data_IF_721939406980
#
_entry.id   IF_721939406980
#
_cell.length_a   1.000
_cell.length_b   1.000
_cell.length_c   1.000
_cell.angle_alpha   90.00
_cell.angle_beta   90.00
_cell.angle_gamma   90.00
#
_symmetry.space_group_name_H-M   'P 1'
#
loop_
_entity.id
_entity.type
_entity.pdbx_description
1 polymer ?
#
# COMPACT_ATOMS: atom_id res chain seq x y z
N UNK A 1 -11.16 -10.00 10.18
CA UNK A 1 -11.29 -11.12 10.72
C UNK A 1 -9.34 -10.69 11.11
N UNK A 2 -8.54 -10.60 9.69
CA UNK A 2 -6.80 -10.33 10.19
C UNK A 2 -7.11 -9.22 11.85
N UNK A 3 -7.04 -8.55 11.51
CA UNK A 3 -7.08 -6.73 12.22
C UNK A 3 -7.70 -7.64 13.72
N UNK A 4 -8.71 -7.78 14.39
CA UNK A 4 -9.13 -8.77 15.42
C UNK A 4 -8.33 -10.34 15.70
N UNK A 5 -7.68 -10.49 14.79
CA UNK A 5 -6.20 -11.92 15.42
C UNK A 5 -5.44 -11.16 15.70
N UNK A 6 -5.16 -9.65 15.12
CA UNK A 6 -4.11 -9.01 15.58
C UNK A 6 -4.04 -8.36 17.09
N UNK A 7 -5.60 -7.77 17.15
CA UNK A 7 -5.86 -7.03 18.12
C UNK A 7 -5.57 -8.09 19.57
N UNK A 8 -5.93 -8.87 19.24
CA UNK A 8 -5.71 -10.23 20.72
C UNK A 8 -4.54 -10.84 20.67
N UNK A 9 -3.90 -11.11 19.24
CA UNK A 9 -2.22 -11.23 19.52
C UNK A 9 -1.56 -10.01 20.15
N UNK A 10 -1.72 -9.10 19.82
CA UNK A 10 -1.00 -7.71 21.00
C UNK A 10 -1.47 -7.79 22.47
N UNK A 11 -2.80 -8.21 22.58
CA UNK A 11 -3.49 -8.03 24.12
C UNK A 11 -2.48 -9.04 24.43
N UNK A 12 -2.59 -10.38 24.17
CA UNK A 12 -1.47 -11.55 24.74
C UNK A 12 -0.22 -11.05 24.84
N UNK A 13 0.08 -10.63 23.58
CA UNK A 13 2.08 -10.15 23.97
C UNK A 13 2.42 -9.74 25.16
N UNK A 14 1.43 -8.38 25.09
CA UNK A 14 1.33 -7.24 26.03
C UNK A 14 1.44 -7.70 27.42
N UNK A 15 -0.06 -8.65 28.05
CA UNK A 15 -0.32 -9.27 29.20
C UNK A 15 0.90 -10.46 29.70
N UNK A 16 1.59 -10.92 28.44
CA UNK A 16 2.93 -12.03 28.43
C UNK A 16 4.20 -10.94 29.20
N UNK A 17 4.69 -9.94 28.49
CA UNK A 17 5.35 -9.00 28.44
C UNK A 17 5.49 -8.66 29.71
N UNK A 18 4.24 -8.23 30.31
CA UNK A 18 4.41 -7.47 31.85
C UNK A 18 4.41 -8.10 33.06
N UNK A 19 4.23 -9.54 32.64
CA UNK A 19 4.33 -10.77 33.41
C UNK A 19 5.68 -11.03 33.93
N UNK A 20 6.84 -11.53 32.48
CA UNK A 20 7.98 -11.78 32.14
C UNK A 20 9.04 -10.49 33.05
N UNK A 21 8.40 -9.38 32.29
CA UNK A 21 9.77 -8.47 32.21
C UNK A 21 8.62 -6.99 32.79
N UNK A 22 8.14 -6.93 35.02
CA UNK A 22 7.53 -5.84 35.23
C UNK A 22 7.86 -4.69 35.74
N UNK A 23 9.36 -4.54 35.18
CA UNK A 23 9.76 -3.23 35.36
C UNK A 23 10.37 -2.68 33.84
N UNK A 24 9.65 -3.08 32.91
CA UNK A 24 9.44 -2.37 31.76
C UNK A 24 8.65 -1.18 31.44
N UNK A 25 8.81 -0.03 31.53
CA UNK A 25 7.78 0.90 31.44
C UNK A 25 7.18 0.77 30.29
N UNK A 26 5.76 0.07 30.28
CA UNK A 26 4.67 0.36 29.14
C UNK A 26 4.63 1.37 28.45
N UNK A 27 4.58 2.44 29.45
CA UNK A 27 4.36 4.03 28.47
C UNK A 27 5.59 4.53 27.77
N UNK A 28 6.42 4.82 28.45
CA UNK A 28 7.80 4.86 27.78
C UNK A 28 7.75 3.79 26.08
N UNK A 29 7.61 2.84 26.34
CA UNK A 29 7.51 1.29 25.24
C UNK A 29 6.51 2.19 24.05
N UNK A 30 5.52 1.81 25.09
CA UNK A 30 4.12 2.62 23.86
C UNK A 30 4.45 4.36 23.10
N UNK A 31 5.27 5.10 23.85
CA UNK A 31 5.57 6.34 23.09
C UNK A 31 6.62 6.23 22.15
N UNK A 32 7.65 5.35 22.45
CA UNK A 32 8.82 4.78 21.29
C UNK A 32 8.22 4.11 20.27
N UNK A 33 7.32 3.31 19.86
CA UNK A 33 6.51 2.33 19.13
C UNK A 33 6.12 3.48 18.14
N UNK A 34 5.15 4.84 18.93
CA UNK A 34 4.55 5.31 18.22
C UNK A 34 5.06 6.11 17.70
N UNK A 35 6.53 7.10 18.39
CA UNK A 35 7.45 7.98 17.67
C UNK A 35 8.16 7.15 16.04
N UNK A 36 8.39 6.29 15.98
CA UNK A 36 9.19 5.12 15.33
C UNK A 36 7.92 5.05 14.43
N UNK A 37 7.10 4.68 14.65
CA UNK A 37 5.72 4.27 13.42
C UNK A 37 5.54 5.13 12.79
N UNK A 38 5.05 6.75 13.67
CA UNK A 38 4.81 7.91 13.08
C UNK A 38 5.89 8.19 11.58
N UNK A 39 7.75 8.30 12.37
CA UNK A 39 8.47 8.71 10.96
C UNK A 39 8.46 7.66 9.93
N UNK A 40 8.15 6.39 10.43
CA UNK A 40 8.50 5.47 9.04
C UNK A 40 7.53 5.64 8.19
N UNK A 41 6.06 5.66 9.10
CA UNK A 41 4.92 5.84 7.98
C UNK A 41 4.85 7.44 7.18
N UNK A 42 5.08 8.21 7.84
CA UNK A 42 5.32 9.74 6.52
C UNK A 42 6.72 9.32 5.78
N UNK A 43 7.72 8.52 6.21
CA UNK A 43 8.49 8.83 5.23
C UNK A 43 8.06 7.38 4.47
N UNK A 44 7.12 6.38 4.22
CA UNK A 44 6.52 5.27 3.40
C UNK A 44 7.52 4.16 3.44
N UNK A 45 8.54 4.31 4.28
CA UNK A 45 9.42 3.05 4.86
C UNK A 45 9.03 1.70 5.58
N UNK A 46 7.48 2.18 6.15
CA UNK A 46 6.88 0.77 7.28
C UNK A 46 6.65 -0.34 6.28
N UNK A 47 7.44 -1.69 6.78
CA UNK A 47 7.69 -2.64 6.21
C UNK A 47 5.51 -3.10 5.76
N UNK A 48 5.65 -3.97 4.85
CA UNK A 48 4.31 -4.01 3.83
C UNK A 48 3.41 -3.16 3.86
N UNK A 49 3.61 -1.73 3.51
CA UNK A 49 2.93 -0.75 3.62
C UNK A 49 3.41 0.38 3.08
N UNK A 50 4.29 -0.20 2.05
CA UNK A 50 4.89 0.87 0.93
C UNK A 50 3.77 2.17 0.61
N UNK A 51 4.40 3.36 0.45
CA UNK A 51 3.72 4.49 0.04
C UNK A 51 3.49 4.59 -1.11
N UNK A 52 2.48 4.21 -1.76
CA UNK A 52 2.20 4.09 -3.56
C UNK A 52 3.00 5.50 -3.64
N UNK A 53 4.53 5.08 -4.20
CA UNK A 53 5.00 6.00 -4.94
C UNK A 53 3.57 5.86 -6.04
N UNK A 54 3.09 6.92 -6.65
CA UNK A 54 2.33 7.35 -7.43
C UNK A 54 2.71 6.33 -9.03
N UNK A 55 1.93 5.08 -9.31
CA UNK A 55 3.08 4.13 -9.74
C UNK A 55 3.57 4.51 -10.92
N UNK A 56 4.91 4.37 -11.08
CA UNK A 56 5.35 4.57 -11.76
C UNK A 56 4.76 4.50 -13.66
N UNK A 57 4.13 3.93 -13.83
CA UNK A 57 3.16 3.53 -14.54
C UNK A 57 2.28 4.70 -14.81
N UNK A 58 1.84 5.47 -13.74
CA UNK A 58 1.36 7.12 -13.94
C UNK A 58 1.88 8.12 -14.29
N UNK A 59 2.96 7.77 -14.09
CA UNK A 59 3.72 9.58 -14.43
C UNK A 59 4.35 9.04 -15.99
N UNK A 60 4.81 7.37 -16.55
CA UNK A 60 5.73 7.54 -17.54
C UNK A 60 5.04 7.63 -18.64
N UNK A 61 3.62 9.01 -18.74
CA UNK A 61 3.25 9.15 -20.06
C UNK A 61 4.04 10.23 -20.73
N UNK A 62 4.71 9.59 -21.77
CA UNK A 62 5.46 10.82 -22.52
C UNK A 62 4.99 12.12 -23.13
N UNK A 63 5.31 13.01 -23.01
CA UNK A 63 3.87 14.09 -23.49
C UNK A 63 4.04 14.07 -25.27
N UNK A 64 2.97 13.73 -25.35
CA UNK A 64 2.89 14.03 -27.20
C UNK A 64 2.25 15.07 -27.57
N UNK A 65 3.36 16.01 -28.58
CA UNK A 65 2.75 16.86 -29.10
C UNK A 65 1.74 16.74 -29.77
N UNK A 66 0.45 17.06 -30.19
CA UNK A 66 -0.22 16.97 -30.44
C UNK A 66 -0.54 18.23 -31.85
N UNK A 67 0.21 18.93 -32.09
CA UNK A 67 0.10 20.08 -32.99
C UNK A 67 0.74 19.18 -34.31
N UNK A 68 1.40 18.31 -34.24
CA UNK A 68 2.33 17.71 -35.70
C UNK A 68 1.04 16.58 -36.04
N UNK A 69 -0.15 16.10 -35.69
CA UNK A 69 -0.78 15.68 -36.21
C UNK A 69 -2.18 16.15 -36.50
N UNK A 70 -2.95 16.10 -38.03
CA UNK A 70 -3.91 16.21 -38.69
C UNK A 70 -5.08 15.45 -38.71
N UNK A 71 -5.00 14.64 -38.29
CA UNK A 71 -6.32 13.76 -38.08
C UNK A 71 -6.10 12.53 -37.19
N UNK A 72 -7.12 11.88 -36.13
CA UNK A 72 -6.76 10.66 -35.35
C UNK A 72 -6.33 9.14 -35.79
N UNK A 73 -6.28 9.29 -37.10
CA UNK A 73 -5.86 8.32 -38.40
C UNK A 73 -4.60 8.53 -37.76
N UNK A 74 -3.73 9.40 -38.03
CA UNK A 74 -2.09 9.44 -37.84
C UNK A 74 -1.78 9.00 -36.43
N UNK A 75 -2.65 9.35 -35.68
CA UNK A 75 -2.47 9.54 -34.10
C UNK A 75 -2.25 7.91 -33.80
N UNK A 76 -3.82 7.34 -34.23
CA UNK A 76 -3.91 5.43 -34.27
C UNK A 76 -2.55 4.98 -35.05
N UNK A 77 -2.43 5.61 -35.83
CA UNK A 77 -1.19 4.64 -36.37
C UNK A 77 0.47 4.43 -35.37
N UNK A 78 0.56 5.30 -34.36
CA UNK A 78 1.49 5.55 -33.40
C UNK A 78 1.72 4.31 -32.54
N UNK A 79 0.09 3.28 -32.42
CA UNK A 79 0.11 2.07 -31.80
C UNK A 79 -0.32 2.52 -30.27
N UNK A 80 -1.00 0.96 -29.82
CA UNK A 80 -1.67 1.40 -28.59
C UNK A 80 -1.07 1.74 -26.94
N UNK A 81 0.23 1.37 -27.24
CA UNK A 81 1.09 1.89 -26.36
C UNK A 81 1.48 3.02 -26.44
N UNK A 82 1.36 3.92 -27.34
CA UNK A 82 1.81 5.38 -27.37
C UNK A 82 0.58 6.22 -26.96
N UNK A 83 -1.04 5.82 -27.77
CA UNK A 83 -1.71 6.38 -27.24
C UNK A 83 -2.10 6.63 -25.50
N UNK A 84 -2.28 4.98 -25.09
CA UNK A 84 -1.90 4.69 -23.66
C UNK A 84 -1.42 5.57 -22.86
N UNK A 85 0.20 5.56 -23.27
CA UNK A 85 0.84 6.53 -22.47
C UNK A 85 0.77 8.21 -22.66
N UNK A 86 0.36 8.57 -23.52
CA UNK A 86 -0.07 10.10 -23.80
C UNK A 86 -1.27 10.96 -23.08
N UNK A 87 -2.71 9.30 -23.26
CA UNK A 87 -3.48 9.49 -22.61
C UNK A 87 -3.79 9.79 -21.14
N UNK A 88 -2.85 8.62 -20.39
CA UNK A 88 -2.18 8.60 -19.11
C UNK A 88 -1.29 9.90 -18.55
N UNK A 89 -0.64 10.46 -19.40
CA UNK A 89 0.28 11.58 -19.02
C UNK A 89 -1.13 13.33 -19.05
N UNK A 90 -2.50 12.81 -19.55
CA UNK A 90 -3.17 13.95 -19.61
C UNK A 90 -4.24 13.74 -18.46
N UNK A 91 -4.52 12.13 -17.88
CA UNK A 91 -4.82 11.98 -16.78
C UNK A 91 -6.37 11.53 -17.47
N UNK A 92 -6.73 10.98 -18.79
CA UNK A 92 -7.52 10.52 -19.05
C UNK A 92 -7.84 8.91 -19.39
N UNK A 93 -9.25 8.63 -19.53
CA UNK A 93 -9.47 7.47 -19.59
C UNK A 93 -8.61 6.74 -20.48
N UNK A 94 -8.17 5.67 -20.61
CA UNK A 94 -7.23 5.08 -21.80
C UNK A 94 -7.84 3.70 -22.04
N UNK A 95 -9.07 3.54 -21.78
CA UNK A 95 -9.81 2.43 -21.87
C UNK A 95 -10.59 2.55 -23.49
N UNK A 96 -11.23 1.17 -24.53
CA UNK A 96 -11.62 1.17 -25.67
C UNK A 96 -10.57 0.64 -26.72
N UNK A 97 -11.18 0.79 -27.39
CA UNK A 97 -10.27 0.47 -28.81
C UNK A 97 -9.34 1.15 -29.35
N UNK A 98 -8.42 1.04 -30.61
CA UNK A 98 -7.15 1.57 -30.78
C UNK A 98 -7.34 3.24 -31.12
N UNK A 99 -8.98 3.01 -31.95
CA UNK A 99 -9.63 4.15 -32.78
C UNK A 99 -9.76 5.49 -31.18
N UNK A 100 -10.32 4.31 -30.88
CA UNK A 100 -11.45 5.04 -29.35
C UNK A 100 -10.63 6.24 -28.65
N UNK A 101 -9.27 5.43 -28.25
CA UNK A 101 -8.15 6.33 -27.57
C UNK A 101 -7.39 7.70 -28.46
N UNK A 102 -7.47 7.23 -29.81
CA UNK A 102 -6.96 8.21 -30.50
C UNK A 102 -7.76 9.10 -30.96
N UNK A 103 -8.99 9.13 -31.42
CA UNK A 103 -10.04 10.05 -31.06
C UNK A 103 -10.02 10.42 -29.72
N UNK A 104 -9.95 9.99 -28.92
CA UNK A 104 -10.13 10.95 -27.59
C UNK A 104 -8.78 11.80 -27.05
N UNK A 105 -7.86 11.19 -27.24
CA UNK A 105 -6.47 12.01 -27.21
C UNK A 105 -6.48 13.47 -28.39
N UNK A 106 -7.14 12.86 -29.72
CA UNK A 106 -7.45 13.65 -30.39
C UNK A 106 -8.06 15.34 -29.83
N UNK A 107 -9.06 14.62 -29.62
CA UNK A 107 -10.33 15.54 -28.89
C UNK A 107 -9.78 16.66 -28.08
N UNK A 108 -8.64 16.85 -27.24
CA UNK A 108 -7.84 17.42 -26.58
C UNK A 108 -7.14 18.20 -27.12
N UNK A 109 -6.63 18.27 -28.17
CA UNK A 109 -6.08 18.84 -29.08
C UNK A 109 -6.23 20.74 -29.29
N UNK A 110 -5.20 21.46 -28.66
CA UNK A 110 -5.85 22.91 -29.01
C UNK A 110 -6.92 23.52 -27.48
N UNK A 111 -7.30 22.48 -27.03
CA UNK A 111 -7.95 22.52 -25.53
C UNK A 111 -7.34 22.99 -24.23
N UNK A 112 -7.50 23.54 -23.09
CA UNK A 112 -6.73 23.70 -21.81
C UNK A 112 -7.68 22.33 -21.37
N UNK A 113 -6.88 21.57 -20.12
CA UNK A 113 -7.23 20.65 -19.71
C UNK A 113 -8.41 20.86 -18.85
N UNK A 114 -9.06 22.11 -17.88
CA UNK A 114 -9.53 22.53 -17.41
C UNK A 114 -11.13 22.57 -18.58
N UNK A 115 -10.75 23.19 -19.83
CA UNK A 115 -12.17 22.45 -20.78
C UNK A 115 -12.59 21.82 -21.22
N UNK A 116 -12.15 20.10 -20.37
CA UNK A 116 -12.37 19.24 -21.19
C UNK A 116 -13.35 18.50 -20.08
N UNK A 117 -14.70 18.27 -20.82
CA UNK A 117 -15.49 17.31 -20.08
C UNK A 117 -14.72 16.28 -18.48
N UNK A 118 -15.23 17.24 -17.67
CA UNK A 118 -14.94 15.55 -16.54
C UNK A 118 -15.28 14.71 -15.99
N UNK A 119 -16.03 14.08 -17.34
CA UNK A 119 -16.36 12.32 -17.64
C UNK A 119 -15.06 12.04 -18.01
N UNK A 120 -14.61 12.73 -19.12
CA UNK A 120 -13.38 11.87 -19.76
C UNK A 120 -12.34 11.80 -18.85
N UNK A 121 -12.00 12.20 -18.10
CA UNK A 121 -10.60 12.14 -16.84
C UNK A 121 -11.12 10.86 -16.30
N UNK A 122 -9.98 10.24 -15.84
CA UNK A 122 -9.76 9.19 -15.09
C UNK A 122 -10.40 9.47 -13.70
N UNK A 123 -11.47 8.41 -13.15
CA UNK A 123 -11.81 8.87 -11.83
C UNK A 123 -11.18 8.33 -11.03
N UNK A 124 -10.30 9.43 -10.06
CA UNK A 124 -9.08 9.15 -9.18
C UNK A 124 -9.73 8.50 -8.07
N UNK A 125 -9.45 7.14 -7.71
CA UNK A 125 -9.91 6.16 -6.67
C UNK A 125 -10.46 6.57 -5.82
N UNK A 126 -9.71 7.75 -5.39
CA UNK A 126 -9.19 7.99 -3.71
C UNK A 126 -10.40 9.00 -3.69
N UNK A 127 -11.39 9.60 -4.25
CA UNK A 127 -12.33 10.84 -3.79
C UNK A 127 -13.29 10.22 -2.36
N UNK A 128 -13.98 9.39 -2.54
CA UNK A 128 -15.23 8.92 -1.40
C UNK A 128 -14.86 8.03 -0.53
N UNK A 129 -13.79 6.73 -0.80
CA UNK A 129 -13.88 5.45 0.17
C UNK A 129 -12.20 5.95 1.04
N UNK A 130 -11.42 6.43 -0.11
CA UNK A 130 -10.07 6.53 0.22
C UNK A 130 -9.49 6.83 2.19
N UNK A 131 -10.14 7.92 2.46
CA UNK A 131 -10.10 8.50 4.04
C UNK A 131 -10.35 7.24 4.84
N UNK A 132 -11.37 6.68 4.93
CA UNK A 132 -11.59 5.94 5.86
C UNK A 132 -10.90 4.31 5.73
N UNK A 133 -10.47 4.72 4.29
CA UNK A 133 -9.15 2.82 3.77
C UNK A 133 -8.11 3.63 4.10
N UNK A 134 -7.97 4.78 4.31
CA UNK A 134 -6.23 4.88 4.98
C UNK A 134 -6.43 5.06 6.10
N UNK A 135 -7.25 5.49 6.81
CA UNK A 135 -7.56 5.54 8.76
C UNK A 135 -7.55 3.67 9.02
N UNK A 136 -7.84 2.86 8.39
CA UNK A 136 -8.14 2.05 9.14
C UNK A 136 -6.91 1.02 8.71
N UNK A 137 -6.65 1.33 7.59
CA UNK A 137 -5.02 0.75 6.88
C UNK A 137 -3.81 1.40 8.21
N UNK A 138 -3.98 2.62 8.60
CA UNK A 138 -2.89 2.89 9.09
C UNK A 138 -3.36 2.53 10.65
N UNK A 139 -4.03 1.82 11.18
CA UNK A 139 -4.89 1.37 12.21
C UNK A 139 -3.53 0.16 12.19
N UNK A 140 -4.28 -0.63 10.84
CA UNK A 140 -3.49 -2.12 10.65
C UNK A 140 -2.42 -1.89 11.02
N UNK A 141 -1.76 -1.27 10.23
CA UNK A 141 -0.05 -1.13 10.38
C UNK A 141 0.62 -0.39 11.92
N UNK A 142 -0.34 0.21 12.62
CA UNK A 142 0.31 0.64 14.12
C UNK A 142 0.16 -0.93 14.66
N UNK A 143 -0.95 -1.51 14.88
CA UNK A 143 -1.22 -3.04 15.31
C UNK A 143 0.17 -3.69 15.00
N UNK A 144 0.61 -4.32 13.66
CA UNK A 144 1.54 -4.75 13.52
C UNK A 144 3.03 -4.12 13.76
N UNK A 145 2.97 -2.82 13.78
CA UNK A 145 4.36 -2.03 14.67
C UNK A 145 4.12 -2.56 15.64
N UNK A 146 3.57 -2.46 16.82
CA UNK A 146 3.57 -2.90 17.99
C UNK A 146 3.91 -4.06 18.34
N UNK A 147 3.37 -5.12 17.48
CA UNK A 147 3.72 -6.85 17.61
C UNK A 147 5.28 -6.65 17.10
N UNK A 148 5.82 -6.14 16.04
CA UNK A 148 7.12 -6.27 15.87
C UNK A 148 7.86 -5.86 17.29
N UNK A 149 7.24 -5.35 17.85
CA UNK A 149 8.34 -4.28 18.84
C UNK A 149 8.25 -5.51 20.03
N UNK A 150 7.19 -6.24 19.75
CA UNK A 150 6.83 -6.82 21.70
C UNK A 150 7.46 -8.36 21.35
N UNK A 151 7.16 -8.88 20.04
CA UNK A 151 7.80 -9.76 19.21
C UNK A 151 9.12 -9.75 19.97
N UNK A 152 10.18 -8.76 19.32
CA UNK A 152 11.74 -8.30 19.41
C UNK A 152 12.11 -8.51 20.96
N UNK A 153 11.45 -7.99 21.61
CA UNK A 153 11.68 -8.15 22.99
C UNK A 153 11.32 -9.71 23.57
N UNK A 154 10.26 -10.01 23.37
CA UNK A 154 10.48 -11.37 23.72
C UNK A 154 11.04 -12.74 22.32
N UNK A 155 12.02 -12.03 21.97
CA UNK A 155 13.01 -12.72 21.09
C UNK A 155 13.32 -14.24 21.45
N UNK A 156 13.69 -14.31 22.93
CA UNK A 156 14.39 -15.03 23.19
C UNK A 156 13.27 -16.23 23.64
N UNK A 157 12.43 -15.88 24.65
CA UNK A 157 11.25 -16.69 24.81
C UNK A 157 10.31 -17.17 23.51
N UNK A 158 10.21 -16.60 22.66
CA UNK A 158 9.48 -16.97 21.19
C UNK A 158 10.29 -18.03 21.00
N UNK A 159 12.25 -18.07 21.28
CA UNK A 159 13.10 -19.05 20.62
C UNK A 159 13.09 -20.46 21.24
N UNK A 160 12.79 -20.38 22.31
CA UNK A 160 12.16 -21.25 23.61
C UNK A 160 11.27 -21.77 23.34
N UNK A 161 10.33 -21.16 23.13
CA UNK A 161 9.51 -21.85 23.14
C UNK A 161 9.23 -22.72 21.56
N UNK A 162 9.91 -21.90 20.08
CA UNK A 162 9.85 -22.64 18.80
C UNK A 162 10.59 -23.96 19.83
N UNK A 163 11.83 -24.15 19.90
CA UNK A 163 13.03 -25.57 20.28
C UNK A 163 11.96 -26.50 21.05
N UNK A 164 10.88 -26.01 21.59
CA UNK A 164 9.80 -26.82 22.91
C UNK A 164 8.67 -27.72 22.05
N UNK A 165 8.44 -27.03 21.46
CA UNK A 165 7.78 -27.02 19.81
C UNK A 165 8.27 -28.22 19.56
N UNK A 166 9.15 -27.89 18.44
CA UNK A 166 10.00 -28.84 17.65
C UNK A 166 10.28 -30.02 18.66
N UNK A 167 10.94 -30.35 19.62
CA UNK A 167 11.30 -31.30 20.62
C UNK A 167 10.11 -32.02 20.85
N UNK A 168 9.11 -31.26 21.35
CA UNK A 168 7.84 -32.09 21.64
C UNK A 168 7.23 -32.83 20.25
N UNK A 169 7.67 -32.40 18.78
CA UNK A 169 7.06 -32.90 17.64
C UNK A 169 8.07 -34.27 17.58
N UNK A 170 8.97 -34.36 17.93
CA UNK A 170 9.57 -35.36 17.48
C UNK A 170 9.93 -36.65 18.70
N UNK A 171 9.24 -36.34 19.52
CA UNK A 171 9.09 -37.06 20.56
C UNK A 171 7.98 -38.63 19.98
N UNK A 172 8.25 -39.94 20.66
CA UNK A 172 7.04 -40.85 20.63
C UNK A 172 6.04 -40.70 21.59
N UNK A 173 4.94 -41.96 21.31
CA UNK A 173 4.12 -41.25 22.62
C UNK A 173 4.26 -41.75 23.95
N UNK A 174 5.43 -42.25 24.34
CA UNK A 174 5.45 -42.94 25.51
C UNK A 174 6.44 -41.36 26.27
N UNK A 175 7.16 -40.88 25.49
CA UNK A 175 8.13 -39.58 25.47
C UNK A 175 7.33 -38.15 25.63
N UNK A 176 6.17 -37.92 25.14
CA UNK A 176 5.35 -36.62 25.53
C UNK A 176 4.72 -37.07 26.60
N UNK A 177 3.86 -38.38 27.20
CA UNK A 177 3.21 -38.51 28.66
C UNK A 177 4.71 -38.46 29.60
#
# INVERSE_FOLDING_TARGET
EYRRYLEMLLEYLQDYTDRVKPLLDQNELFGKIQGDFEKKWEMGTFPGWPKETSSALTHAGAHLDLSAFSSWEELASLGLDRLKSALLALGLKCGGTLEERAQRLFSTKGKSLEALDPSLFAKNPKAKGSKRDTERNKDVAFLEAQIYEYVEILGEQRQLTHENVQRKQARTGEERE
#
